data_IF_336976961673
#
_entry.id   IF_336976961673
#
_cell.length_a   1.000
_cell.length_b   1.000
_cell.length_c   1.000
_cell.angle_alpha   90.00
_cell.angle_beta   90.00
_cell.angle_gamma   90.00
#
_symmetry.space_group_name_H-M   'P 1'
#
loop_
_entity.id
_entity.type
_entity.pdbx_description
1 polymer ?
#
# COMPACT_ATOMS: atom_id res chain seq x y z
N UNK A 1 -4.29 2.10 -12.03
CA UNK A 1 -3.37 2.50 -12.53
C UNK A 1 -3.78 3.14 -14.15
N UNK A 2 -3.14 4.06 -14.88
CA UNK A 2 -3.32 4.40 -16.19
C UNK A 2 -2.64 3.26 -17.52
N UNK A 3 -3.04 3.34 -18.25
CA UNK A 3 -2.94 2.50 -19.27
C UNK A 3 -1.10 2.92 -19.63
N UNK A 4 -0.59 3.74 -19.14
CA UNK A 4 0.77 4.02 -19.39
C UNK A 4 1.87 3.82 -18.31
N UNK A 5 1.01 3.26 -16.85
CA UNK A 5 1.79 2.58 -15.57
C UNK A 5 1.51 4.27 -14.64
N UNK A 6 0.85 4.82 -14.78
CA UNK A 6 0.96 6.21 -13.61
C UNK A 6 -0.38 5.71 -12.65
N UNK A 7 -0.05 6.25 -11.64
CA UNK A 7 -0.69 5.68 -10.11
C UNK A 7 -0.68 7.23 -9.60
N UNK A 8 -1.64 8.30 -10.04
CA UNK A 8 -2.14 9.45 -9.83
C UNK A 8 -3.38 9.76 -8.80
N UNK A 9 -4.18 8.27 -8.77
CA UNK A 9 -5.22 8.88 -8.00
C UNK A 9 -5.19 8.63 -6.45
N UNK A 10 -5.62 9.81 -5.69
CA UNK A 10 -5.51 9.74 -4.27
C UNK A 10 -5.94 8.81 -3.66
N UNK A 11 -6.03 8.27 -2.60
CA UNK A 11 -6.48 7.12 -1.78
C UNK A 11 -6.46 8.24 -0.39
N UNK A 12 -7.68 7.69 0.30
CA UNK A 12 -8.30 8.30 1.72
C UNK A 12 -8.21 6.84 2.77
N UNK A 13 -6.75 6.72 3.87
CA UNK A 13 -6.76 6.09 4.99
C UNK A 13 -7.67 6.69 6.54
N UNK A 14 -8.90 5.88 6.21
CA UNK A 14 -9.80 7.31 7.57
C UNK A 14 -9.39 6.88 9.00
N UNK A 15 -8.25 5.04 9.47
CA UNK A 15 -7.72 5.11 10.82
C UNK A 15 -6.42 5.83 10.64
N UNK A 16 -5.86 6.41 9.65
CA UNK A 16 -4.76 7.35 10.06
C UNK A 16 -5.09 8.78 10.39
N UNK A 17 -4.84 9.06 11.63
CA UNK A 17 -5.24 10.57 12.03
C UNK A 17 -4.36 11.81 11.89
N UNK A 18 -2.85 11.02 12.12
CA UNK A 18 -1.83 12.26 12.10
C UNK A 18 -0.79 11.95 11.47
N UNK A 19 -0.16 12.39 10.93
CA UNK A 19 1.36 12.32 9.75
C UNK A 19 2.30 11.12 10.61
N UNK A 20 2.34 12.14 12.19
CA UNK A 20 3.39 11.64 13.45
C UNK A 20 3.19 9.97 13.47
N UNK A 21 2.65 9.44 12.91
CA UNK A 21 1.61 7.96 13.00
C UNK A 21 2.18 7.26 11.98
N UNK A 22 3.17 7.47 11.16
CA UNK A 22 4.08 7.55 9.74
C UNK A 22 5.44 7.77 9.99
N UNK A 23 5.84 8.50 10.90
CA UNK A 23 7.22 8.93 11.09
C UNK A 23 7.85 7.48 11.35
N UNK A 24 9.26 6.99 10.77
CA UNK A 24 10.00 5.90 10.70
C UNK A 24 9.49 4.68 10.58
N UNK A 25 8.63 4.50 9.67
CA UNK A 25 7.42 3.42 9.40
C UNK A 25 8.17 3.79 7.52
N UNK A 26 7.57 2.48 6.99
CA UNK A 26 7.80 2.45 5.68
C UNK A 26 6.21 2.39 4.95
N UNK A 27 6.30 2.68 3.37
CA UNK A 27 5.26 2.48 2.47
C UNK A 27 5.56 1.88 1.69
N UNK A 28 5.20 0.51 1.62
CA UNK A 28 5.43 -1.09 0.62
C UNK A 28 3.92 -0.94 -0.38
N UNK A 29 4.68 -1.24 -1.81
CA UNK A 29 3.86 -1.24 -2.87
C UNK A 29 4.15 -3.11 -3.20
N UNK A 30 3.03 -3.76 -3.31
CA UNK A 30 3.33 -4.93 -3.85
C UNK A 30 3.12 -5.09 -5.29
N UNK A 31 3.64 -6.36 -5.42
CA UNK A 31 2.79 -6.90 -7.40
C UNK A 31 1.88 -7.38 -7.35
N UNK A 32 1.07 -8.17 -6.54
CA UNK A 32 -0.44 -8.04 -6.62
C UNK A 32 -1.74 -7.28 -5.98
N UNK A 33 -2.50 -7.55 -6.35
CA UNK A 33 -3.74 -6.35 -5.21
C UNK A 33 -3.73 -6.79 -4.47
N UNK A 34 -5.04 -6.44 -3.36
CA UNK A 34 -5.13 -6.29 -1.96
C UNK A 34 -7.03 -6.79 -2.02
N UNK A 35 -7.17 -7.68 -1.73
CA UNK A 35 -8.83 -8.00 -1.24
C UNK A 35 -9.36 -7.72 0.11
N UNK A 36 -8.10 -7.21 0.91
CA UNK A 36 -8.86 -6.83 2.76
C UNK A 36 -9.01 -7.92 3.33
N UNK A 37 -8.57 -9.29 2.78
CA UNK A 37 -8.74 -10.39 3.48
C UNK A 37 -7.62 -11.64 3.17
N UNK A 38 -7.48 -12.28 4.50
CA UNK A 38 -6.63 -13.61 4.25
C UNK A 38 -7.12 -14.73 3.32
N UNK A 39 -8.14 -14.30 2.83
CA UNK A 39 -8.71 -15.53 2.42
C UNK A 39 -8.92 -15.25 0.55
N UNK A 40 -8.58 -16.01 -0.51
CA UNK A 40 -7.80 -17.19 -0.40
C UNK A 40 -6.20 -17.12 -0.20
N UNK A 41 -5.74 -15.99 -0.14
CA UNK A 41 -4.61 -16.03 0.09
C UNK A 41 -3.89 -14.75 1.66
N UNK A 42 -3.33 -14.49 2.17
CA UNK A 42 -3.14 -14.36 3.04
C UNK A 42 -2.38 -12.99 2.38
N UNK A 43 -2.87 -11.97 3.78
CA UNK A 43 -2.28 -10.70 3.44
C UNK A 43 -3.25 -9.53 2.16
N UNK A 44 -4.43 -10.03 1.67
CA UNK A 44 -4.45 -9.71 0.71
C UNK A 44 -4.30 -10.24 -0.81
N UNK A 45 -3.62 -11.12 -0.78
CA UNK A 45 -2.59 -11.75 -2.14
C UNK A 45 -1.72 -10.72 -2.79
N UNK A 46 -1.21 -10.11 -1.84
CA UNK A 46 -0.28 -8.79 -2.74
C UNK A 46 0.81 -9.44 -2.92
N UNK A 47 1.59 -10.92 -2.35
CA UNK A 47 2.19 -11.44 -2.76
C UNK A 47 4.10 -10.35 -2.50
N UNK A 48 4.75 -10.23 -2.99
CA UNK A 48 6.42 -10.02 -3.76
C UNK A 48 6.11 -8.43 -3.43
N UNK A 49 7.05 -7.50 -3.26
CA UNK A 49 7.05 -6.18 -2.68
C UNK A 49 8.15 -5.82 -3.82
N UNK A 50 7.34 -4.52 -4.34
CA UNK A 50 8.05 -4.40 -5.64
C UNK A 50 8.55 -2.93 -5.32
N UNK A 51 8.23 -2.04 -4.30
CA UNK A 51 8.44 -0.45 -3.88
C UNK A 51 8.41 -0.60 -2.68
N UNK A 52 9.41 0.38 -2.30
CA UNK A 52 9.25 0.62 -0.83
C UNK A 52 10.03 2.48 -0.52
N UNK A 53 9.53 2.76 0.20
CA UNK A 53 9.67 3.95 0.32
C UNK A 53 9.54 4.33 2.12
N UNK A 54 10.56 5.44 2.86
CA UNK A 54 10.98 5.28 4.29
C UNK A 54 10.20 6.26 4.61
N UNK A 55 9.11 6.81 5.86
CA UNK A 55 8.78 8.11 5.91
C UNK A 55 9.55 8.70 6.99
N UNK A 56 10.50 9.83 6.90
CA UNK A 56 11.39 10.10 8.13
C UNK A 56 11.04 10.58 9.20
#
# INVERSE_FOLDING_TARGET
>A
VTHDGKATYPVLAPRLSELKELDGRSLMLHAGGDNHDDHPEPLGGGGARIACGIIP
#
